data_IF_808930481347
#
_entry.id   IF_808930481347
#
_cell.length_a   1.000
_cell.length_b   1.000
_cell.length_c   1.000
_cell.angle_alpha   90.00
_cell.angle_beta   90.00
_cell.angle_gamma   90.00
#
_symmetry.space_group_name_H-M   'P 1'
#
loop_
_entity.id
_entity.type
_entity.pdbx_description
1 polymer ?
#
# COMPACT_ATOMS: atom_id res chain seq x y z
N UNK A 1 18.20 -16.21 -52.10
CA UNK A 1 18.98 -16.88 -50.93
C UNK A 1 18.49 -15.80 -49.90
N UNK A 2 17.68 -16.27 -48.71
CA UNK A 2 17.11 -15.32 -47.91
C UNK A 2 18.11 -14.91 -47.04
N UNK A 3 17.85 -13.37 -46.39
CA UNK A 3 18.54 -13.17 -45.63
C UNK A 3 17.64 -12.86 -44.35
N UNK A 4 17.83 -13.95 -43.12
CA UNK A 4 16.71 -14.07 -41.85
C UNK A 4 17.28 -13.04 -41.16
N UNK A 5 15.77 -12.28 -40.79
CA UNK A 5 16.01 -11.18 -39.67
C UNK A 5 16.05 -11.58 -38.60
N UNK A 6 17.30 -11.60 -37.56
CA UNK A 6 17.59 -11.67 -36.54
C UNK A 6 16.65 -10.99 -35.27
N UNK A 7 15.82 -11.86 -34.59
CA UNK A 7 15.04 -10.96 -33.07
C UNK A 7 16.12 -10.76 -32.34
N UNK A 8 16.79 -9.65 -31.88
CA UNK A 8 17.13 -9.67 -30.28
C UNK A 8 16.31 -8.25 -29.85
N UNK A 9 14.84 -8.50 -30.06
CA UNK A 9 14.04 -7.32 -29.44
C UNK A 9 14.65 -7.56 -27.84
N UNK A 10 15.19 -6.93 -27.14
CA UNK A 10 15.90 -6.52 -26.22
C UNK A 10 14.98 -5.76 -25.25
N UNK A 11 13.42 -6.18 -24.33
CA UNK A 11 12.99 -5.49 -23.68
C UNK A 11 13.21 -4.47 -22.84
N UNK A 12 13.80 -3.57 -23.03
CA UNK A 12 14.07 -2.51 -21.95
C UNK A 12 13.31 -2.57 -21.23
N UNK A 13 14.08 -2.43 -19.97
CA UNK A 13 13.58 -2.43 -19.31
C UNK A 13 12.66 -1.38 -18.82
N UNK A 14 11.35 -1.01 -18.42
CA UNK A 14 10.88 0.09 -18.25
C UNK A 14 10.89 1.23 -17.52
N UNK A 15 11.86 1.95 -17.33
CA UNK A 15 12.94 2.78 -16.24
C UNK A 15 11.28 3.10 -15.37
N UNK A 16 10.99 2.88 -13.92
CA UNK A 16 9.58 3.93 -14.05
C UNK A 16 10.23 5.43 -13.68
N UNK A 17 9.18 5.64 -14.30
CA UNK A 17 9.70 7.73 -14.42
C UNK A 17 9.61 8.23 -13.82
N UNK A 18 10.39 8.87 -12.80
CA UNK A 18 10.55 9.48 -11.27
C UNK A 18 9.62 10.81 -11.52
N UNK A 19 8.33 10.63 -12.40
CA UNK A 19 7.44 11.84 -12.40
C UNK A 19 5.67 11.65 -12.07
N UNK A 20 5.41 10.71 -11.80
CA UNK A 20 4.05 10.08 -11.40
C UNK A 20 3.88 9.73 -10.11
N UNK A 21 3.83 10.06 -8.75
CA UNK A 21 2.90 9.55 -7.55
C UNK A 21 2.16 9.08 -7.82
N UNK A 22 1.44 7.57 -7.82
CA UNK A 22 0.24 7.11 -8.47
C UNK A 22 -0.82 7.73 -7.43
N UNK A 23 -1.64 7.58 -8.12
CA UNK A 23 -3.19 8.55 -7.85
C UNK A 23 -3.62 7.92 -6.69
N UNK A 24 -3.83 6.77 -6.25
CA UNK A 24 -4.36 5.82 -5.32
C UNK A 24 -3.03 6.33 -4.24
N UNK A 25 -2.10 6.25 -4.28
CA UNK A 25 -0.90 6.66 -2.95
C UNK A 25 -1.11 7.96 -2.23
N UNK A 26 -1.68 8.05 -1.10
CA UNK A 26 -1.67 9.08 -0.05
C UNK A 26 0.12 9.39 0.49
N UNK A 27 0.43 11.11 -0.68
CA UNK A 27 1.76 11.21 -0.38
C UNK A 27 2.07 10.98 1.26
N UNK A 28 3.59 10.74 1.35
CA UNK A 28 4.06 10.86 2.10
C UNK A 28 5.66 10.66 2.58
N UNK A 29 6.18 10.80 3.18
CA UNK A 29 7.63 10.18 3.29
C UNK A 29 8.26 9.02 2.67
N UNK A 30 7.39 8.05 3.21
CA UNK A 30 7.33 6.38 2.63
C UNK A 30 6.83 5.88 1.49
N UNK A 31 6.72 6.94 0.35
CA UNK A 31 5.97 6.41 -0.97
C UNK A 31 6.70 6.22 -1.74
N UNK A 32 7.28 5.97 -2.19
CA UNK A 32 8.83 4.99 -2.65
C UNK A 32 9.54 4.43 -1.93
N UNK A 33 8.80 2.65 -1.87
CA UNK A 33 10.03 1.57 -1.12
C UNK A 33 10.96 1.47 -1.63
N UNK A 34 12.25 0.88 -1.39
CA UNK A 34 12.64 0.13 -2.32
C UNK A 34 12.40 -1.59 -3.23
N UNK A 35 12.40 -1.90 -4.15
CA UNK A 35 12.44 -2.81 -4.18
C UNK A 35 10.60 -3.50 -4.50
N UNK A 36 10.16 -2.79 -5.55
CA UNK A 36 8.80 -2.29 -6.23
C UNK A 36 7.75 -2.25 -5.17
N UNK A 37 8.20 -2.10 -4.29
CA UNK A 37 7.17 -1.78 -3.37
C UNK A 37 6.61 -0.47 -3.03
N UNK A 38 5.35 -0.17 -3.45
CA UNK A 38 4.97 1.03 -3.00
C UNK A 38 4.10 1.16 -1.94
N UNK A 39 4.55 1.82 -0.97
CA UNK A 39 3.43 2.03 0.51
C UNK A 39 3.18 3.94 0.33
N UNK A 40 1.39 3.89 0.68
CA UNK A 40 1.05 4.96 1.06
C UNK A 40 1.52 5.47 2.25
N UNK A 41 1.59 6.69 2.81
CA UNK A 41 1.67 7.41 3.51
C UNK A 41 0.55 6.76 4.47
N UNK A 42 1.11 6.03 6.03
CA UNK A 42 0.50 5.76 7.12
C UNK A 42 -0.98 6.84 8.11
N UNK A 43 -2.13 6.37 7.88
CA UNK A 43 -3.43 7.29 9.19
C UNK A 43 -3.28 6.39 10.10
N UNK A 44 -2.99 7.52 11.02
CA UNK A 44 -3.79 7.18 12.23
C UNK A 44 -5.22 6.63 12.42
N UNK A 45 -4.91 5.49 13.03
CA UNK A 45 -6.85 4.45 13.70
C UNK A 45 -7.04 5.12 15.04
N UNK A 46 -6.43 6.34 15.63
CA UNK A 46 -6.73 6.91 17.27
C UNK A 46 -5.87 6.40 17.70
N UNK A 47 -5.06 7.17 18.47
CA UNK A 47 -4.37 7.18 20.04
C UNK A 47 -4.96 6.71 21.08
N UNK A 48 -4.91 5.19 21.23
CA UNK A 48 -5.55 4.94 22.69
C UNK A 48 -4.68 5.60 23.94
N UNK A 49 -5.74 6.57 24.92
CA UNK A 49 -5.05 7.23 25.82
C UNK A 49 -4.10 7.10 26.65
N UNK A 50 -3.87 5.91 27.11
CA UNK A 50 -2.40 5.13 27.11
C UNK A 50 -1.47 5.08 25.92
N UNK A 51 -0.40 5.78 25.50
CA UNK A 51 0.17 6.27 24.52
C UNK A 51 0.71 5.15 24.56
N UNK A 52 0.88 3.65 24.58
CA UNK A 52 1.47 2.37 24.85
C UNK A 52 1.79 2.02 23.01
N UNK A 53 0.14 2.38 22.45
CA UNK A 53 -0.44 1.39 21.38
C UNK A 53 -1.05 2.09 20.54
N UNK A 54 -0.31 2.46 19.40
CA UNK A 54 -0.57 2.84 18.35
C UNK A 54 -0.80 2.39 16.97
N UNK A 55 -1.76 2.30 15.85
CA UNK A 55 -2.67 1.69 15.19
C UNK A 55 -2.76 2.25 13.96
N UNK A 56 -1.79 2.12 13.01
CA UNK A 56 -2.19 3.02 11.74
C UNK A 56 -2.42 2.13 10.75
N UNK A 57 -3.15 2.79 9.34
CA UNK A 57 -3.55 2.34 8.56
C UNK A 57 -2.93 2.84 7.15
N UNK A 58 -2.75 2.24 5.92
CA UNK A 58 -2.24 2.31 4.71
C UNK A 58 -2.57 1.49 3.39
N UNK A 59 -2.24 2.11 2.32
CA UNK A 59 -2.27 1.48 0.68
C UNK A 59 -1.46 0.52 1.13
N UNK A 60 -0.96 -0.49 0.15
CA UNK A 60 0.35 -1.02 -0.60
C UNK A 60 -0.13 -1.59 -1.83
N UNK A 61 1.36 -1.68 -2.77
CA UNK A 61 0.75 -1.96 -3.67
C UNK A 61 2.51 -2.44 -4.26
N UNK A 62 2.50 -3.60 -4.68
CA UNK A 62 4.04 -3.79 -5.74
C UNK A 62 3.75 -3.82 -7.15
N UNK A 63 4.49 -3.24 -8.06
CA UNK A 63 4.33 -2.59 -8.94
C UNK A 63 5.17 -3.58 -10.10
N UNK A 64 4.83 -5.00 -9.97
CA UNK A 64 5.03 -6.52 -10.69
C UNK A 64 3.77 -6.47 -11.54
N UNK A 65 4.31 -7.17 -13.03
CA UNK A 65 3.48 -7.48 -14.02
C UNK A 65 2.05 -6.71 -14.18
N UNK A 66 1.11 -7.45 -15.03
CA UNK A 66 -0.01 -6.63 -15.71
C UNK A 66 -0.98 -6.33 -14.86
N UNK A 67 -1.38 -6.75 -13.56
CA UNK A 67 -2.24 -6.99 -12.37
C UNK A 67 -1.42 -6.67 -11.26
N UNK A 68 -1.18 -5.64 -10.60
CA UNK A 68 0.14 -5.64 -9.21
C UNK A 68 -0.72 -5.78 -8.33
N UNK A 69 -0.27 -6.50 -7.04
CA UNK A 69 -1.24 -7.07 -6.14
C UNK A 69 -0.92 -5.59 -5.48
N UNK A 70 -2.22 -6.15 -4.48
CA UNK A 70 -2.80 -4.59 -3.51
C UNK A 70 -3.10 -4.74 -2.67
N UNK A 71 -3.23 -3.64 -1.76
CA UNK A 71 -3.95 -4.30 -0.37
C UNK A 71 -3.50 -3.12 0.76
N UNK A 72 -4.43 -3.37 1.86
CA UNK A 72 -4.19 -2.68 3.26
C UNK A 72 -3.02 -3.21 4.06
N UNK A 73 -2.21 -1.93 4.21
CA UNK A 73 -1.15 -2.41 5.33
C UNK A 73 -1.60 -1.95 6.81
N UNK A 74 -1.54 -3.08 7.52
CA UNK A 74 -2.21 -2.33 8.77
C UNK A 74 -0.27 -2.37 10.32
N UNK A 75 -0.33 -1.05 10.90
CA UNK A 75 0.80 -1.29 11.12
C UNK A 75 0.13 -1.32 12.76
N UNK A 76 0.75 -1.89 13.74
CA UNK A 76 0.42 -1.68 14.83
C UNK A 76 1.69 -1.56 15.78
N UNK A 77 2.11 -0.24 16.58
CA UNK A 77 3.44 -0.25 17.15
C UNK A 77 2.46 -0.32 19.03
N UNK A 78 3.37 -1.16 19.66
CA UNK A 78 3.35 -1.20 21.03
C UNK A 78 4.62 -1.42 21.61
N UNK A 79 4.33 -0.54 23.01
CA UNK A 79 4.94 -0.78 23.95
C UNK A 79 5.73 -2.18 24.22
N UNK A 80 6.85 -2.51 24.78
CA UNK A 80 7.36 -3.43 25.41
C UNK A 80 6.25 -4.37 26.28
N UNK A 81 5.61 -4.04 27.20
CA UNK A 81 4.39 -4.67 27.38
C UNK A 81 2.89 -4.74 27.15
N UNK A 82 2.68 -5.39 26.41
CA UNK A 82 1.27 -5.97 26.15
C UNK A 82 0.92 -6.87 26.30
N UNK A 83 -0.01 -7.04 27.14
CA UNK A 83 -0.47 -8.62 27.40
C UNK A 83 -1.86 -8.98 27.00
N UNK A 84 -2.63 -7.42 26.17
CA UNK A 84 -3.46 -7.79 25.45
C UNK A 84 -3.84 -7.46 23.73
N UNK A 85 -4.44 -7.51 22.99
CA UNK A 85 -4.84 -7.10 21.64
C UNK A 85 -4.66 -6.12 21.96
N UNK A 86 -3.96 -5.52 21.07
CA UNK A 86 -3.62 -4.12 20.93
C UNK A 86 -5.08 -3.03 20.13
N UNK A 87 -6.14 -3.35 19.94
CA UNK A 87 -7.06 -2.88 18.94
C UNK A 87 -8.05 -2.70 19.59
N UNK A 88 -8.73 -1.45 20.44
CA UNK A 88 -9.66 -0.92 21.16
C UNK A 88 -10.91 -1.20 20.47
N UNK A 89 -12.46 -1.40 20.87
CA UNK A 89 -13.10 -1.08 20.04
C UNK A 89 -13.36 0.32 19.35
N UNK A 90 -13.20 1.19 20.03
CA UNK A 90 -12.94 2.57 19.39
C UNK A 90 -12.17 2.53 18.20
N UNK A 91 -10.48 2.23 18.11
CA UNK A 91 -9.86 1.77 16.89
C UNK A 91 -10.20 0.76 16.19
N UNK A 92 -10.84 -0.16 16.36
CA UNK A 92 -11.59 -1.30 15.06
C UNK A 92 -12.70 -0.50 14.42
N UNK A 93 -13.22 0.19 14.74
CA UNK A 93 -14.35 0.98 14.28
C UNK A 93 -13.76 2.47 13.65
N UNK A 94 -12.62 2.96 13.97
CA UNK A 94 -11.83 3.52 12.79
C UNK A 94 -11.02 2.96 12.08
N UNK A 95 -10.61 2.32 11.86
CA UNK A 95 -10.16 0.94 11.09
C UNK A 95 -10.94 0.74 10.31
N UNK A 96 -12.12 0.20 10.43
CA UNK A 96 -12.86 -0.21 9.43
C UNK A 96 -13.36 1.04 8.80
N UNK A 97 -13.77 2.30 9.52
CA UNK A 97 -14.36 3.57 8.00
C UNK A 97 -13.61 4.06 7.51
N UNK A 98 -11.39 3.81 8.23
CA UNK A 98 -10.38 4.79 7.15
C UNK A 98 -10.28 2.99 5.94
N UNK A 99 -10.37 2.10 6.29
CA UNK A 99 -10.54 0.72 5.21
C UNK A 99 -10.92 0.70 4.31
N UNK A 100 -12.21 1.03 4.34
CA UNK A 100 -13.57 1.44 3.83
C UNK A 100 -13.20 2.94 2.68
N UNK A 101 -12.50 3.66 3.22
CA UNK A 101 -12.51 5.48 2.59
C UNK A 101 -11.02 4.49 1.46
N UNK A 102 -10.16 4.02 1.65
CA UNK A 102 -8.85 3.74 1.40
C UNK A 102 -8.90 2.92 0.16
N UNK A 103 -10.24 1.93 0.37
CA UNK A 103 -10.06 0.72 -0.45
C UNK A 103 -10.95 1.71 -1.98
N UNK A 104 -12.21 2.88 -1.50
CA UNK A 104 -12.82 3.28 -2.48
C UNK A 104 -11.61 4.29 -3.46
N UNK A 105 -10.98 4.42 -3.00
CA UNK A 105 -9.40 5.37 -3.52
C UNK A 105 -8.56 3.93 -4.46
N UNK A 106 -8.57 3.11 -3.98
CA UNK A 106 -7.57 1.96 -5.14
C UNK A 106 -7.93 2.43 -6.67
N UNK A 107 -9.17 1.47 -6.75
CA UNK A 107 -10.02 1.76 -8.32
C UNK A 107 -10.82 1.50 -8.31
N UNK A 108 -12.44 2.20 -8.27
CA UNK A 108 -13.70 1.11 -8.18
C UNK A 108 -13.91 -0.18 -9.17
N UNK A 109 -13.11 -0.29 -10.07
CA UNK A 109 -12.91 -1.42 -10.75
C UNK A 109 -12.42 -2.99 -10.21
N UNK A 110 -11.45 -2.54 -8.99
CA UNK A 110 -10.94 -3.63 -8.35
C UNK A 110 -12.23 -3.92 -7.46
N UNK A 111 -12.86 -3.83 -6.92
CA UNK A 111 -14.27 -3.62 -6.33
C UNK A 111 -14.95 -4.65 -6.19
N UNK A 112 -14.70 -5.28 -7.50
CA UNK A 112 -15.38 -6.44 -8.40
C UNK A 112 -15.21 -7.84 -8.17
N UNK A 113 -14.08 -8.00 -8.18
CA UNK A 113 -13.35 -9.22 -8.22
C UNK A 113 -13.48 -10.05 -6.92
N UNK A 114 -13.73 -9.72 -5.49
CA UNK A 114 -14.10 -10.05 -4.32
C UNK A 114 -15.68 -10.77 -4.19
#
# INVERSE_FOLDING_TARGET
MGNLPNPTHLVSPVRPSNSGHPPWCLRGPDCAGPNDLHLSRLLDAAVRGDEVIQVRLGLWRMDVGPTPPSGLLLECSAGEEVDRWPIGLAQSRRLARLSRHLISQLDPHLIRAA
#
